data_IF_710395839697
#
_entry.id   IF_710395839697
#
_cell.length_a   1.000
_cell.length_b   1.000
_cell.length_c   1.000
_cell.angle_alpha   90.00
_cell.angle_beta   90.00
_cell.angle_gamma   90.00
#
_symmetry.space_group_name_H-M   'P 1'
#
loop_
_entity.id
_entity.type
_entity.pdbx_description
1 polymer ?
#
# COMPACT_ATOMS: atom_id res chain seq x y z
N UNK A 1 -45.46 -15.55 -67.67
CA UNK A 1 -46.29 -16.28 -66.76
C UNK A 1 -45.63 -15.71 -65.00
N UNK A 2 -46.28 -14.59 -64.94
CA UNK A 2 -47.11 -14.29 -63.88
C UNK A 2 -46.59 -15.21 -62.58
N UNK A 3 -46.75 -14.37 -61.36
CA UNK A 3 -47.63 -13.14 -60.97
C UNK A 3 -47.36 -12.67 -59.64
N UNK A 4 -46.99 -12.05 -59.01
CA UNK A 4 -47.44 -10.53 -58.12
C UNK A 4 -47.33 -11.34 -56.46
N UNK A 5 -46.46 -10.18 -55.80
CA UNK A 5 -46.91 -9.95 -54.06
C UNK A 5 -48.36 -10.21 -53.84
N UNK A 6 -48.81 -9.58 -52.45
CA UNK A 6 -48.56 -8.75 -51.85
C UNK A 6 -48.97 -8.65 -49.83
N UNK A 7 -48.79 -8.13 -49.66
CA UNK A 7 -49.35 -6.76 -47.90
C UNK A 7 -48.86 -7.85 -46.93
N UNK A 8 -48.33 -6.76 -45.75
CA UNK A 8 -48.61 -6.33 -44.83
C UNK A 8 -49.94 -5.97 -43.97
N UNK A 9 -50.47 -6.02 -43.19
CA UNK A 9 -50.29 -4.75 -41.88
C UNK A 9 -49.57 -4.23 -40.73
N UNK A 10 -49.32 -3.62 -40.29
CA UNK A 10 -49.29 -3.12 -38.86
C UNK A 10 -50.61 -2.38 -38.58
N UNK A 11 -50.40 -2.98 -37.06
CA UNK A 11 -51.43 -2.43 -35.65
C UNK A 11 -50.70 -2.01 -35.03
N UNK A 12 -51.16 -0.65 -35.44
CA UNK A 12 -51.21 0.57 -34.10
C UNK A 12 -52.19 0.34 -33.37
N UNK A 13 -52.63 0.27 -32.12
CA UNK A 13 -53.75 0.60 -31.62
C UNK A 13 -54.14 1.81 -30.42
N UNK A 14 -54.62 2.65 -31.13
CA UNK A 14 -55.01 3.90 -30.44
C UNK A 14 -56.06 3.89 -29.82
N UNK A 15 -56.25 4.12 -28.52
CA UNK A 15 -57.77 4.96 -27.87
C UNK A 15 -57.19 4.48 -26.35
N UNK A 16 -57.53 5.36 -25.38
CA UNK A 16 -58.48 6.94 -25.33
C UNK A 16 -58.70 6.78 -23.73
N UNK A 17 -58.86 8.23 -23.66
CA UNK A 17 -59.33 8.57 -22.42
C UNK A 17 -60.16 8.33 -21.43
N UNK A 18 -60.15 8.31 -20.26
CA UNK A 18 -61.55 8.61 -19.14
C UNK A 18 -61.36 9.43 -18.54
N UNK A 19 -61.70 11.28 -18.47
CA UNK A 19 -61.91 12.00 -17.73
C UNK A 19 -63.14 11.96 -17.21
N UNK A 20 -63.48 12.20 -15.99
CA UNK A 20 -64.90 12.81 -14.96
C UNK A 20 -64.28 12.83 -14.05
N UNK A 21 -63.94 14.35 -13.85
CA UNK A 21 -64.78 15.52 -13.28
C UNK A 21 -66.03 15.43 -12.43
N UNK A 22 -66.52 16.11 -11.00
CA UNK A 22 -67.19 16.10 -10.28
C UNK A 22 -66.54 15.45 -8.66
N UNK A 23 -66.63 16.95 -7.51
CA UNK A 23 -67.44 17.21 -7.12
C UNK A 23 -66.96 18.55 -6.06
N UNK A 24 -67.03 20.00 -6.35
CA UNK A 24 -67.04 20.82 -5.37
C UNK A 24 -67.55 20.98 -4.28
N UNK A 25 -66.73 21.16 -2.92
CA UNK A 25 -67.73 22.33 -1.64
C UNK A 25 -67.74 21.76 -0.60
N UNK A 26 -67.41 22.14 0.38
CA UNK A 26 -67.23 23.36 1.17
C UNK A 26 -66.58 23.12 1.99
N UNK A 27 -65.37 24.12 2.59
CA UNK A 27 -64.39 24.24 4.07
C UNK A 27 -65.16 23.92 5.16
N UNK A 28 -65.01 23.36 6.08
CA UNK A 28 -64.97 23.25 7.29
C UNK A 28 -64.03 23.45 8.46
N UNK A 29 -64.11 24.60 8.74
CA UNK A 29 -62.72 25.38 10.00
C UNK A 29 -63.01 23.80 10.60
N UNK A 30 -61.77 22.95 11.04
CA UNK A 30 -61.63 22.03 11.79
C UNK A 30 -60.44 22.38 13.05
N UNK A 31 -60.49 23.21 13.81
CA UNK A 31 -59.33 23.69 15.07
C UNK A 31 -57.82 22.81 14.71
N UNK A 32 -57.13 24.09 14.60
CA UNK A 32 -55.76 24.08 15.22
C UNK A 32 -55.57 23.13 16.49
N UNK A 33 -55.50 21.66 16.67
CA UNK A 33 -54.94 21.47 17.90
C UNK A 33 -53.51 21.30 17.96
N UNK A 34 -53.44 22.63 19.02
CA UNK A 34 -52.42 23.35 19.42
C UNK A 34 -52.07 21.53 20.76
N UNK A 35 -51.05 21.32 20.06
CA UNK A 35 -50.62 20.21 21.46
C UNK A 35 -49.92 20.65 22.48
N UNK A 36 -50.36 21.33 23.87
CA UNK A 36 -50.23 21.49 24.40
C UNK A 36 -48.39 20.61 24.89
N UNK A 37 -47.44 21.40 24.58
CA UNK A 37 -46.11 21.40 25.76
C UNK A 37 -46.26 21.51 26.79
N UNK A 38 -46.20 20.42 27.90
CA UNK A 38 -46.20 20.69 29.45
C UNK A 38 -46.71 19.88 29.83
N UNK A 39 -46.53 18.86 30.62
CA UNK A 39 -45.59 18.84 32.16
C UNK A 39 -44.92 17.77 32.29
N UNK A 40 -43.12 17.69 32.21
CA UNK A 40 -42.50 16.56 32.71
C UNK A 40 -42.35 17.21 34.11
N UNK A 41 -42.78 16.35 35.07
CA UNK A 41 -42.80 16.09 37.04
C UNK A 41 -41.53 16.35 37.30
N UNK A 42 -41.08 17.88 37.19
CA UNK A 42 -40.18 17.87 38.32
C UNK A 42 -39.86 17.41 39.91
N UNK A 43 -39.04 16.09 39.25
CA UNK A 43 -38.45 15.42 40.60
C UNK A 43 -37.52 16.41 41.14
N UNK A 44 -38.03 16.47 42.47
CA UNK A 44 -37.15 16.71 43.75
C UNK A 44 -36.12 16.81 43.67
N UNK A 45 -35.00 17.43 43.74
CA UNK A 45 -34.02 17.61 43.61
C UNK A 45 -33.16 17.24 44.78
N UNK A 46 -32.50 16.05 44.94
CA UNK A 46 -32.04 15.05 46.02
C UNK A 46 -30.41 15.76 46.13
N UNK A 47 -30.46 16.45 47.58
CA UNK A 47 -29.45 17.45 47.56
C UNK A 47 -28.02 16.28 48.06
N UNK A 48 -27.42 16.41 47.17
CA UNK A 48 -25.43 16.49 47.45
C UNK A 48 -24.96 15.10 46.64
N UNK A 49 -24.93 15.07 45.40
CA UNK A 49 -23.75 14.20 44.65
C UNK A 49 -23.15 14.72 43.87
N UNK A 50 -21.55 14.98 44.07
CA UNK A 50 -20.68 15.78 43.13
C UNK A 50 -20.46 15.46 41.58
N UNK A 51 -21.33 16.08 40.95
CA UNK A 51 -21.23 15.58 39.56
C UNK A 51 -20.11 16.00 38.86
N UNK A 52 -19.03 15.41 38.88
CA UNK A 52 -17.90 15.19 37.97
C UNK A 52 -18.66 16.02 37.03
N UNK A 53 -18.31 16.94 36.51
CA UNK A 53 -18.16 17.54 35.17
C UNK A 53 -16.78 17.11 34.44
N UNK A 54 -17.48 16.61 33.36
CA UNK A 54 -16.48 16.22 32.74
C UNK A 54 -15.98 17.57 31.63
N UNK A 55 -15.21 17.99 31.80
CA UNK A 55 -14.57 19.18 31.16
C UNK A 55 -14.74 18.95 29.77
N UNK A 56 -15.70 19.27 28.89
CA UNK A 56 -15.97 18.96 27.33
C UNK A 56 -14.89 19.53 26.73
N UNK A 57 -14.45 18.53 26.34
CA UNK A 57 -13.36 18.67 25.94
C UNK A 57 -13.15 19.65 24.24
N UNK A 58 -11.80 20.48 23.97
CA UNK A 58 -12.33 21.06 22.99
C UNK A 58 -13.02 20.81 21.93
N UNK A 59 -13.81 20.98 21.48
CA UNK A 59 -14.13 20.45 20.26
C UNK A 59 -12.91 19.99 18.87
N UNK A 60 -12.99 18.68 19.09
CA UNK A 60 -11.72 18.64 17.90
C UNK A 60 -12.37 18.09 16.54
N UNK A 61 -11.69 19.15 15.55
CA UNK A 61 -11.95 19.05 13.89
C UNK A 61 -11.88 17.20 13.44
N UNK A 62 -13.32 17.70 12.94
CA UNK A 62 -13.34 16.02 12.54
C UNK A 62 -11.97 15.11 11.72
N UNK A 63 -12.09 14.23 11.93
CA UNK A 63 -10.80 13.41 10.93
C UNK A 63 -10.73 14.30 9.40
N UNK A 64 -11.55 14.29 8.72
CA UNK A 64 -12.05 14.73 7.71
C UNK A 64 -11.27 16.16 7.58
N UNK A 65 -11.76 17.00 8.52
CA UNK A 65 -11.36 18.29 8.50
C UNK A 65 -9.97 18.49 8.71
N UNK A 66 -9.14 17.68 9.47
CA UNK A 66 -7.99 17.76 9.63
C UNK A 66 -7.02 16.96 8.57
N UNK A 67 -7.58 16.17 7.92
CA UNK A 67 -6.86 15.56 6.87
C UNK A 67 -6.87 16.48 5.70
N UNK A 68 -7.62 17.74 5.45
CA UNK A 68 -8.50 18.29 4.37
C UNK A 68 -7.09 19.92 4.96
N UNK A 69 -6.32 20.08 6.45
CA UNK A 69 -5.43 20.69 6.33
C UNK A 69 -4.54 20.20 7.22
N UNK A 70 -3.96 18.69 7.05
CA UNK A 70 -2.35 18.40 6.87
C UNK A 70 -1.92 18.69 5.31
N UNK A 71 -1.03 19.90 5.73
CA UNK A 71 0.13 19.73 4.74
C UNK A 71 0.83 18.86 4.12
N UNK A 72 1.41 18.75 3.04
CA UNK A 72 1.77 18.15 2.23
C UNK A 72 3.18 17.05 2.84
N UNK A 73 3.94 18.12 3.61
CA UNK A 73 5.25 17.85 4.01
C UNK A 73 4.87 17.32 5.47
N UNK A 74 3.42 16.92 6.20
CA UNK A 74 3.09 16.54 7.19
C UNK A 74 3.16 15.01 7.51
N UNK A 75 2.53 14.45 5.90
CA UNK A 75 2.46 13.31 6.17
C UNK A 75 3.60 12.54 6.54
N UNK A 76 3.15 11.70 7.42
CA UNK A 76 4.47 10.58 8.16
C UNK A 76 5.06 10.24 6.54
N UNK A 77 6.48 10.38 6.24
CA UNK A 77 7.14 9.53 5.17
C UNK A 77 7.68 8.06 5.90
N UNK A 78 6.75 7.71 7.02
CA UNK A 78 7.22 6.48 7.84
C UNK A 78 5.51 5.38 7.31
N UNK A 79 4.44 5.84 5.85
CA UNK A 79 3.66 4.63 5.95
C UNK A 79 4.34 3.28 5.99
N UNK A 80 5.01 2.76 6.26
CA UNK A 80 5.39 1.40 6.46
C UNK A 80 5.08 0.22 5.42
N UNK A 81 5.22 -0.93 5.28
CA UNK A 81 4.87 -1.77 3.89
C UNK A 81 3.84 -1.92 4.17
N UNK A 82 2.92 -1.77 3.12
CA UNK A 82 1.16 -1.66 3.02
C UNK A 82 0.85 -3.34 3.76
N UNK A 83 -0.37 -2.97 4.78
CA UNK A 83 -0.93 -4.17 5.24
C UNK A 83 -1.08 -5.08 4.24
N UNK A 84 -0.87 -6.51 4.89
CA UNK A 84 -1.30 -7.89 4.03
C UNK A 84 -0.09 -7.99 2.74
N UNK A 85 1.16 -7.21 2.76
CA UNK A 85 1.49 -7.63 0.96
C UNK A 85 2.23 -8.74 1.14
N UNK A 86 2.36 -9.47 1.08
CA UNK A 86 2.45 -11.02 0.19
C UNK A 86 3.83 -10.46 -0.25
N UNK A 87 5.01 -11.31 0.48
CA UNK A 87 6.40 -11.43 -0.32
C UNK A 87 7.05 -12.61 -0.20
N UNK A 88 6.48 -13.25 -1.54
CA UNK A 88 7.11 -14.96 -2.16
C UNK A 88 8.88 -14.72 -1.48
N UNK A 89 8.61 -15.78 -0.37
CA UNK A 89 10.59 -15.75 -0.13
C UNK A 89 10.90 -16.37 -1.58
N UNK A 90 12.60 -17.05 -1.78
CA UNK A 90 13.23 -17.74 -2.65
C UNK A 90 12.40 -19.23 -2.49
N UNK A 91 12.80 -20.21 -3.60
CA UNK A 91 12.14 -21.18 -3.13
C UNK A 91 13.64 -22.65 -2.73
N UNK A 92 14.51 -22.14 -1.79
CA UNK A 92 15.72 -22.10 -0.82
C UNK A 92 14.96 -22.29 0.25
N UNK A 93 14.11 -21.07 0.82
CA UNK A 93 13.49 -20.50 2.27
C UNK A 93 11.79 -20.75 2.20
N UNK A 94 11.67 -21.74 0.94
CA UNK A 94 10.07 -22.19 0.82
C UNK A 94 10.24 -23.62 1.73
N UNK A 95 8.96 -24.12 2.10
CA UNK A 95 8.85 -25.07 3.26
C UNK A 95 9.27 -26.15 1.97
N UNK A 96 9.74 -27.27 2.57
CA UNK A 96 9.84 -28.59 1.89
C UNK A 96 8.90 -29.08 1.37
N UNK A 97 8.22 -29.42 0.06
CA UNK A 97 7.42 -30.25 -0.48
C UNK A 97 7.24 -31.42 -0.21
N UNK A 98 8.28 -32.36 0.64
CA UNK A 98 8.19 -33.43 1.22
C UNK A 98 7.81 -33.67 2.58
N UNK A 99 8.60 -32.51 3.05
CA UNK A 99 8.56 -32.70 4.87
C UNK A 99 6.74 -31.84 4.98
N UNK A 100 6.18 -30.76 4.18
CA UNK A 100 5.65 -29.67 4.97
C UNK A 100 4.53 -29.29 3.36
N UNK A 101 3.95 -30.31 2.81
CA UNK A 101 3.31 -30.27 1.61
C UNK A 101 2.59 -28.94 1.85
N UNK A 102 1.31 -29.11 2.87
CA UNK A 102 0.01 -28.23 3.60
C UNK A 102 0.89 -26.60 3.68
N UNK A 103 2.00 -26.27 4.39
CA UNK A 103 2.61 -25.21 4.44
C UNK A 103 3.10 -24.57 3.12
N UNK A 104 3.68 -25.34 2.07
CA UNK A 104 3.75 -24.67 1.23
C UNK A 104 2.87 -24.49 0.05
N UNK A 105 2.13 -25.87 0.07
CA UNK A 105 0.24 -25.34 -1.13
C UNK A 105 0.02 -24.09 0.03
N UNK A 106 0.05 -23.90 0.75
CA UNK A 106 -0.50 -22.83 1.75
C UNK A 106 -0.03 -21.36 1.45
N UNK A 107 1.84 -21.25 1.12
CA UNK A 107 2.46 -20.04 0.70
C UNK A 107 2.00 -19.87 -0.88
N UNK A 108 2.25 -20.68 -1.83
CA UNK A 108 1.77 -20.77 -3.13
C UNK A 108 0.72 -20.48 -3.65
N UNK A 109 -0.19 -21.04 -2.50
CA UNK A 109 -2.23 -20.20 -2.50
C UNK A 109 -2.24 -18.34 -2.23
N UNK A 110 -1.35 -18.44 -1.32
CA UNK A 110 -1.60 -17.15 -0.53
C UNK A 110 -0.63 -16.08 -1.81
N UNK A 111 0.10 -16.70 -2.21
CA UNK A 111 1.02 -15.78 -3.62
C UNK A 111 0.09 -15.66 -4.32
N UNK A 112 -0.69 -16.74 -4.66
CA UNK A 112 -1.20 -16.62 -6.28
C UNK A 112 -3.15 -15.22 -5.99
N UNK A 113 -3.54 -16.16 -4.80
CA UNK A 113 -4.24 -15.31 -4.29
C UNK A 113 -4.08 -14.04 -3.95
N UNK A 114 -2.88 -13.60 -3.25
CA UNK A 114 -2.33 -12.05 -3.15
C UNK A 114 -2.02 -11.17 -4.57
N UNK A 115 -1.32 -12.42 -5.65
CA UNK A 115 -1.21 -11.90 -6.80
C UNK A 115 -2.21 -11.68 -7.53
N UNK A 116 -3.22 -12.73 -7.64
CA UNK A 116 -4.78 -11.52 -8.29
C UNK A 116 -5.50 -10.45 -7.82
N UNK A 117 -5.41 -10.73 -6.42
CA UNK A 117 -6.32 -9.45 -5.38
C UNK A 117 -5.82 -8.21 -5.68
N UNK A 118 -4.14 -8.15 -5.97
CA UNK A 118 -3.16 -7.12 -5.92
C UNK A 118 -3.87 -6.66 -7.36
N UNK A 119 -3.53 -7.50 -8.16
CA UNK A 119 -3.97 -7.20 -9.68
C UNK A 119 -5.08 -6.29 -10.01
N UNK A 120 -6.75 -7.03 -9.21
CA UNK A 120 -7.69 -6.62 -9.51
C UNK A 120 -7.94 -4.79 -8.64
N UNK A 121 -7.48 -5.15 -7.55
CA UNK A 121 -6.97 -3.99 -6.78
C UNK A 121 -6.18 -2.70 -7.53
N UNK A 122 -5.09 -2.59 -8.17
CA UNK A 122 -4.71 -2.26 -9.11
C UNK A 122 -5.67 -1.69 -10.05
N UNK A 123 -6.08 -2.29 -11.09
CA UNK A 123 -7.44 -2.21 -11.99
C UNK A 123 -8.36 -0.97 -11.81
N UNK A 124 -8.73 -1.88 -10.38
CA UNK A 124 -9.84 -0.75 -9.20
C UNK A 124 -8.86 0.70 -9.44
N UNK A 125 -8.17 0.42 -8.51
CA UNK A 125 -7.86 2.18 -8.26
C UNK A 125 -7.47 2.61 -9.45
N UNK A 126 -6.57 2.00 -10.13
CA UNK A 126 -6.51 3.08 -11.69
C UNK A 126 -7.47 3.21 -12.86
N UNK A 127 -8.91 2.39 -12.28
CA UNK A 127 -9.26 2.92 -14.03
C UNK A 127 -11.29 3.30 -13.02
N UNK A 128 -11.06 3.05 -12.22
CA UNK A 128 -12.76 2.90 -10.86
C UNK A 128 -12.91 3.93 -10.13
N UNK A 129 -11.63 3.83 -9.62
CA UNK A 129 -10.98 5.39 -8.27
C UNK A 129 -10.24 6.41 -8.93
N UNK A 130 -9.42 6.20 -9.55
CA UNK A 130 -8.96 7.62 -10.27
C UNK A 130 -8.75 7.56 -11.36
N UNK A 131 -9.89 7.53 -12.34
CA UNK A 131 -10.22 8.18 -13.93
C UNK A 131 -8.87 7.82 -14.43
N UNK A 132 -8.54 7.81 -15.67
CA UNK A 132 -7.49 8.02 -16.35
C UNK A 132 -5.80 8.02 -15.69
N UNK A 133 -5.53 7.14 -15.00
CA UNK A 133 -4.09 6.34 -14.46
C UNK A 133 -3.64 5.69 -15.15
N UNK A 134 -2.30 5.79 -15.64
CA UNK A 134 -1.66 4.67 -16.65
C UNK A 134 -1.25 3.37 -15.39
N UNK A 135 -1.28 2.03 -15.78
CA UNK A 135 -0.84 1.01 -14.87
C UNK A 135 0.36 0.80 -14.70
N UNK A 136 1.16 1.23 -15.68
CA UNK A 136 3.15 1.52 -15.49
C UNK A 136 3.39 -0.12 -14.96
N UNK A 137 2.86 -1.13 -15.93
CA UNK A 137 3.61 -2.56 -15.34
C UNK A 137 4.42 -2.71 -15.65
N UNK A 138 5.18 -2.07 -17.03
CA UNK A 138 6.58 -2.95 -17.89
C UNK A 138 7.79 -2.02 -16.89
N UNK A 139 7.03 0.14 -16.79
CA UNK A 139 8.11 0.79 -16.18
C UNK A 139 8.69 0.78 -14.97
N UNK A 140 7.44 -0.09 -14.34
CA UNK A 140 8.08 -0.11 -12.43
C UNK A 140 9.30 -1.32 -12.22
N UNK A 141 9.60 -2.10 -13.01
CA UNK A 141 10.53 -2.79 -13.32
C UNK A 141 12.32 -1.72 -13.27
N UNK A 142 12.05 -1.25 -14.81
CA UNK A 142 13.33 -0.13 -15.02
C UNK A 142 13.37 0.81 -13.47
N UNK A 143 12.55 1.37 -13.53
CA UNK A 143 12.54 2.61 -12.61
C UNK A 143 13.02 1.93 -10.80
N UNK A 144 12.24 0.17 -10.80
CA UNK A 144 13.15 -0.07 -9.46
C UNK A 144 14.23 -0.33 -9.98
N UNK A 145 15.51 -0.80 -11.06
CA UNK A 145 16.58 -1.13 -11.09
C UNK A 145 17.25 0.24 -10.92
N UNK A 146 16.76 1.29 -11.54
CA UNK A 146 17.56 2.88 -11.50
C UNK A 146 17.95 3.37 -10.51
N UNK A 147 16.65 3.09 -9.78
CA UNK A 147 16.38 3.99 -8.18
C UNK A 147 17.41 2.99 -7.40
N UNK A 148 17.06 1.52 -7.31
CA UNK A 148 18.25 1.17 -6.81
C UNK A 148 19.90 0.93 -6.86
N UNK A 149 19.86 1.90 -8.58
CA UNK A 149 21.68 2.24 -8.78
C UNK A 149 21.91 3.52 -8.15
N UNK A 150 20.82 4.08 -8.25
CA UNK A 150 20.88 5.54 -7.95
C UNK A 150 21.64 5.61 -6.01
N UNK A 151 20.57 4.70 -5.18
CA UNK A 151 20.59 4.62 -3.90
C UNK A 151 22.20 3.95 -3.61
N UNK A 152 22.74 3.35 -4.20
CA UNK A 152 24.09 2.72 -4.20
C UNK A 152 24.48 3.06 -4.43
N UNK A 153 25.03 3.92 -5.27
CA UNK A 153 26.48 4.56 -5.89
C UNK A 153 26.61 6.24 -4.84
N UNK A 154 25.17 6.16 -4.38
CA UNK A 154 24.95 8.06 -3.51
C UNK A 154 25.64 7.15 -1.68
N UNK A 155 25.19 5.96 -1.89
CA UNK A 155 25.99 5.10 -0.52
C UNK A 155 27.22 4.79 -0.81
N UNK A 156 28.02 4.23 -1.96
CA UNK A 156 29.20 4.19 -2.50
C UNK A 156 29.59 5.60 -2.21
N UNK A 157 29.69 6.81 -2.52
CA UNK A 157 29.93 8.05 -1.99
C UNK A 157 30.29 8.38 -0.74
N UNK A 158 28.83 8.09 -0.14
CA UNK A 158 28.93 8.39 1.43
C UNK A 158 29.77 7.50 1.95
N UNK A 159 30.10 6.22 1.93
CA UNK A 159 31.03 5.46 2.32
C UNK A 159 32.56 6.35 2.20
N UNK A 160 32.96 6.28 0.82
CA UNK A 160 34.37 7.29 0.17
C UNK A 160 34.65 8.25 1.08
N UNK A 161 33.69 8.96 1.33
CA UNK A 161 33.69 10.54 2.38
C UNK A 161 33.93 10.02 3.60
N UNK A 162 33.92 8.72 4.29
CA UNK A 162 33.95 8.42 5.78
C UNK A 162 35.73 8.81 5.82
N UNK A 163 35.53 9.90 6.86
CA UNK A 163 37.02 9.87 7.65
C UNK A 163 37.45 8.75 8.46
N UNK A 164 37.97 7.77 8.37
CA UNK A 164 37.88 6.48 9.17
C UNK A 164 39.40 6.15 8.77
N UNK A 165 40.65 5.48 9.74
CA UNK A 165 41.63 4.67 10.11
C UNK A 165 41.52 3.72 8.63
N UNK A 166 40.34 2.96 8.65
CA UNK A 166 39.96 2.14 7.69
C UNK A 166 39.03 2.77 6.17
N UNK A 167 39.82 2.79 5.22
CA UNK A 167 38.67 2.60 4.09
C UNK A 167 37.98 1.47 3.63
N UNK A 168 36.80 1.58 3.34
CA UNK A 168 35.70 0.80 3.49
C UNK A 168 35.69 0.84 1.48
N UNK A 169 35.58 -0.06 0.67
CA UNK A 169 34.99 0.36 -0.67
C UNK A 169 33.67 -0.50 -0.63
N UNK A 170 33.10 0.04 -1.34
CA UNK A 170 31.60 -0.84 -2.16
C UNK A 170 31.23 -0.70 -3.13
N UNK A 171 31.30 -1.65 -4.41
CA UNK A 171 30.54 -1.62 -5.33
C UNK A 171 29.36 -2.43 -6.12
N UNK A 172 28.87 -2.23 -6.83
CA UNK A 172 27.82 -2.87 -7.67
C UNK A 172 27.93 -3.26 -8.91
N UNK A 173 29.01 -4.85 -9.05
CA UNK A 173 29.48 -4.96 -10.20
C UNK A 173 28.52 -5.42 -11.64
N UNK A 174 27.32 -6.02 -10.68
CA UNK A 174 26.58 -6.61 -11.85
C UNK A 174 25.31 -6.59 -11.20
N UNK A 175 23.85 -6.65 -12.07
CA UNK A 175 22.74 -7.45 -11.59
C UNK A 175 22.90 -8.72 -12.22
N UNK A 176 22.45 -9.61 -11.49
CA UNK A 176 22.32 -10.96 -12.18
C UNK A 176 21.30 -11.40 -12.90
N UNK A 177 20.16 -10.16 -12.78
CA UNK A 177 18.91 -10.47 -13.62
C UNK A 177 18.27 -9.74 -14.44
N UNK A 178 17.69 -8.91 -15.36
CA UNK A 178 17.59 -7.57 -15.77
C UNK A 178 16.32 -7.43 -15.95
N UNK A 179 16.01 -6.45 -16.07
CA UNK A 179 14.26 -5.72 -16.34
C UNK A 179 14.04 -6.54 -17.60
N UNK A 180 14.42 -6.60 -18.45
CA UNK A 180 13.55 -7.25 -19.72
C UNK A 180 13.56 -8.74 -19.96
N UNK A 181 14.01 -9.62 -19.18
CA UNK A 181 13.56 -11.31 -18.91
C UNK A 181 12.24 -11.58 -18.29
N UNK A 182 11.66 -12.45 -18.66
CA UNK A 182 10.09 -12.58 -18.87
C UNK A 182 10.25 -13.73 -17.30
N UNK A 183 11.25 -14.63 -17.67
CA UNK A 183 11.23 -15.87 -16.79
C UNK A 183 12.44 -15.15 -15.06
N UNK A 184 13.76 -14.55 -15.98
CA UNK A 184 14.89 -14.51 -15.13
C UNK A 184 15.05 -13.06 -14.85
N UNK A 185 14.25 -12.45 -14.82
CA UNK A 185 14.22 -10.57 -14.65
C UNK A 185 13.98 -10.22 -13.52
N UNK A 186 14.30 -9.04 -13.31
CA UNK A 186 14.11 -8.10 -11.77
C UNK A 186 12.50 -8.67 -11.71
N UNK A 187 11.91 -9.55 -10.46
CA UNK A 187 10.94 -9.68 -10.36
C UNK A 187 9.77 -8.98 -9.38
N UNK A 188 8.66 -8.28 -10.22
CA UNK A 188 7.67 -7.73 -9.04
C UNK A 188 6.91 -8.95 -8.33
N UNK A 189 7.43 -8.79 -7.13
CA UNK A 189 7.12 -10.20 -6.06
C UNK A 189 5.40 -9.33 -5.75
N UNK A 190 5.09 -7.92 -5.56
CA UNK A 190 3.94 -7.27 -5.05
C UNK A 190 3.46 -5.88 -5.68
N UNK A 191 2.07 -5.62 -6.06
CA UNK A 191 2.08 -4.27 -6.24
C UNK A 191 0.75 -4.56 -6.03
N UNK A 192 0.66 -3.49 -5.29
CA UNK A 192 -0.48 -2.62 -4.10
C UNK A 192 -0.44 -1.22 -4.48
N UNK A 193 -1.54 -1.23 -4.33
CA UNK A 193 -2.35 0.75 -4.56
C UNK A 193 -3.63 0.01 -3.56
N UNK A 194 -3.87 1.53 -2.28
CA UNK A 194 -4.35 2.13 -1.72
C UNK A 194 -4.83 3.07 -1.67
N UNK A 195 -5.84 3.79 -1.88
CA UNK A 195 -6.24 5.18 -1.30
C UNK A 195 -5.79 5.98 0.02
N UNK A 196 -5.92 6.86 0.40
CA UNK A 196 -5.09 7.34 1.64
C UNK A 196 -6.90 7.95 2.35
N UNK A 197 -7.49 7.61 3.28
CA UNK A 197 -8.77 7.70 3.69
C UNK A 197 -8.63 8.97 3.85
N UNK A 198 -9.68 9.83 3.89
CA UNK A 198 -10.26 11.49 4.31
C UNK A 198 -9.75 12.15 3.15
N UNK A 199 -8.16 11.98 1.98
CA UNK A 199 -8.23 13.04 1.62
C UNK A 199 -8.46 12.73 0.25
N UNK A 200 -9.08 12.90 -0.46
CA UNK A 200 -9.92 12.83 -2.29
C UNK A 200 -8.82 12.71 -3.22
N UNK A 201 -9.07 11.81 -4.01
CA UNK A 201 -8.06 11.70 -4.87
C UNK A 201 -6.55 11.66 -4.39
N UNK A 202 -6.61 11.16 -3.13
CA UNK A 202 -5.13 10.37 -2.76
C UNK A 202 -4.70 9.40 -2.39
N UNK A 203 -3.87 8.63 -2.79
CA UNK A 203 -3.52 7.05 -2.64
C UNK A 203 -2.01 7.20 -2.84
N UNK A 204 -1.39 5.81 -2.58
CA UNK A 204 -0.46 5.28 -1.80
C UNK A 204 -0.19 3.91 -3.20
N UNK A 205 0.81 3.93 -4.04
CA UNK A 205 1.22 2.91 -4.48
C UNK A 205 2.33 1.87 -4.51
N UNK A 206 2.74 0.92 -3.50
CA UNK A 206 3.84 0.48 -3.14
C UNK A 206 4.03 -0.94 -4.37
N UNK A 207 5.39 -0.88 -5.00
CA UNK A 207 6.03 -2.08 -5.36
C UNK A 207 6.71 -2.67 -4.97
N UNK A 208 6.78 -3.85 -4.52
CA UNK A 208 8.09 -4.93 -4.16
C UNK A 208 8.47 -5.59 -5.14
N UNK A 209 10.07 -5.38 -5.38
CA UNK A 209 11.02 -6.17 -6.36
C UNK A 209 11.62 -6.45 -6.00
N UNK A 210 12.05 -7.51 -6.41
CA UNK A 210 12.83 -8.68 -5.84
C UNK A 210 14.09 -8.68 -6.85
N UNK A 211 15.77 -8.16 -6.38
CA UNK A 211 16.79 -7.63 -7.25
C UNK A 211 17.52 -8.29 -6.82
N UNK A 212 18.07 -9.44 -7.90
CA UNK A 212 19.64 -10.28 -7.52
C UNK A 212 20.93 -9.55 -8.20
N UNK A 213 21.69 -9.43 -7.48
CA UNK A 213 22.70 -8.51 -7.69
C UNK A 213 24.37 -9.15 -7.06
N UNK A 214 25.12 -8.89 -7.79
CA UNK A 214 26.88 -8.83 -7.29
C UNK A 214 27.26 -7.82 -6.90
N UNK A 215 27.67 -8.00 -5.80
CA UNK A 215 28.22 -6.65 -5.38
C UNK A 215 29.33 -7.37 -4.41
N UNK A 216 30.58 -6.04 -4.69
CA UNK A 216 31.96 -6.56 -3.77
C UNK A 216 32.14 -5.34 -2.91
N UNK A 217 32.94 -5.91 -1.66
CA UNK A 217 33.27 -5.05 -0.28
C UNK A 217 34.35 -5.34 0.17
N UNK A 218 35.47 -4.13 0.09
CA UNK A 218 36.72 -3.74 0.28
C UNK A 218 36.92 -3.48 1.34
N UNK A 219 38.16 -3.70 2.11
CA UNK A 219 38.97 -3.05 3.51
C UNK A 219 39.90 -2.43 3.36
N UNK A 220 40.52 -1.54 3.87
CA UNK A 220 41.93 -1.36 3.71
C UNK A 220 42.08 -0.36 5.05
N UNK A 221 43.04 -1.28 5.35
CA UNK A 221 43.34 -0.02 6.68
C UNK A 221 44.60 0.60 6.45
N UNK A 222 44.17 2.27 6.47
CA UNK A 222 45.67 2.82 6.62
C UNK A 222 46.62 2.98 7.73
N UNK A 223 47.82 3.07 7.10
CA UNK A 223 48.54 2.29 8.12
C UNK A 223 49.31 4.28 8.44
N UNK A 224 49.29 3.92 10.00
CA UNK A 224 49.21 5.65 10.66
C UNK A 224 50.75 6.20 10.02
N UNK A 225 50.91 7.57 9.57
CA UNK A 225 51.34 8.36 8.73
C UNK A 225 53.43 8.41 9.71
N UNK A 226 53.12 7.98 10.92
CA UNK A 226 54.43 8.08 12.00
C UNK A 226 55.01 6.46 12.41
N UNK A 227 55.66 5.77 11.51
CA UNK A 227 56.61 4.75 11.32
C UNK A 227 58.09 5.21 10.59
N UNK A 228 58.88 5.26 11.42
CA UNK A 228 60.14 5.26 10.68
C UNK A 228 60.74 4.67 9.71
N UNK A 229 60.90 4.66 8.17
CA UNK A 229 61.75 3.66 7.38
C UNK A 229 62.35 2.82 7.50
N UNK A 230 62.55 1.69 7.67
CA UNK A 230 63.01 0.45 7.49
C UNK A 230 62.76 0.16 6.27
N UNK A 231 63.56 -1.22 5.87
CA UNK A 231 64.03 -1.52 4.13
C UNK A 231 62.52 -2.22 3.79
N UNK A 232 62.31 -1.78 3.09
CA UNK A 232 60.91 -2.44 1.88
C UNK A 232 60.30 -4.03 1.90
N UNK A 233 59.19 -3.41 3.49
CA UNK A 233 58.01 -4.70 3.13
C UNK A 233 57.09 -3.80 2.07
N UNK A 234 57.13 -4.98 0.75
CA UNK A 234 55.50 -4.76 -0.40
C UNK A 234 54.59 -4.15 1.25
N UNK A 235 53.89 -3.41 0.84
CA UNK A 235 52.33 -2.77 1.24
C UNK A 235 51.71 -3.72 1.22
N UNK A 236 51.71 -5.12 1.77
CA UNK A 236 50.76 -5.67 2.39
C UNK A 236 49.99 -5.84 2.92
N UNK A 237 48.37 -5.15 2.93
CA UNK A 237 47.22 -5.70 3.85
C UNK A 237 46.35 -5.21 2.60
N UNK A 238 46.09 -5.43 1.84
CA UNK A 238 44.91 -5.06 1.06
C UNK A 238 43.55 -6.49 1.47
N UNK A 239 43.47 -6.26 2.22
CA UNK A 239 41.82 -7.34 3.01
C UNK A 239 41.95 -7.76 1.49
N UNK A 240 41.13 -8.69 1.47
CA UNK A 240 40.41 -9.31 0.31
C UNK A 240 39.41 -8.81 0.16
N UNK A 241 39.20 -8.33 -1.13
CA UNK A 241 37.47 -7.46 -1.71
C UNK A 241 37.06 -9.14 -1.82
N UNK A 242 35.51 -9.63 -1.05
CA UNK A 242 34.51 -9.90 -1.13
C UNK A 242 33.72 -9.82 -1.63
N UNK A 243 33.64 -10.78 -2.81
CA UNK A 243 32.69 -10.93 -4.10
C UNK A 243 31.13 -11.67 -3.53
N UNK A 244 30.02 -11.31 -3.44
CA UNK A 244 29.04 -11.59 -2.89
C UNK A 244 27.46 -11.43 -3.69
N UNK A 245 26.76 -13.15 -4.20
CA UNK A 245 25.94 -12.59 -5.12
C UNK A 245 24.64 -12.24 -3.59
N UNK A 246 23.64 -11.26 -3.53
CA UNK A 246 22.47 -10.29 -2.81
C UNK A 246 21.84 -10.51 -3.73
N UNK A 247 20.30 -10.98 -2.72
CA UNK A 247 19.18 -10.89 -2.76
C UNK A 247 18.57 -10.09 -1.87
N UNK A 248 17.66 -8.79 -2.58
CA UNK A 248 17.04 -7.65 -1.99
C UNK A 248 15.83 -7.53 -2.62
N UNK A 249 14.89 -7.10 -1.87
CA UNK A 249 13.44 -6.51 -1.60
C UNK A 249 13.64 -5.35 -1.49
N UNK A 250 13.27 -4.65 -2.41
CA UNK A 250 13.03 -3.39 -2.67
C UNK A 250 11.85 -2.72 -2.87
N UNK A 251 11.10 -1.88 -1.70
CA UNK A 251 10.04 -1.24 -1.88
C UNK A 251 10.23 0.08 -2.72
N UNK A 252 9.53 0.05 -3.94
CA UNK A 252 9.70 1.62 -4.19
C UNK A 252 8.05 2.38 -4.41
N UNK A 253 7.78 3.15 -4.01
CA UNK A 253 6.58 3.86 -4.09
C UNK A 253 6.44 5.19 -4.91
N UNK A 254 5.00 5.14 -5.43
CA UNK A 254 4.45 6.11 -5.61
C UNK A 254 3.53 7.09 -5.05
N UNK A 255 3.59 8.19 -4.50
CA UNK A 255 2.24 8.98 -3.93
C UNK A 255 1.99 9.83 -4.99
N UNK A 256 0.29 9.92 -4.62
CA UNK A 256 -0.73 10.51 -5.41
C UNK A 256 -1.38 11.05 -4.47
N UNK A 257 -1.49 12.76 -4.61
CA UNK A 257 -1.92 13.68 -3.77
C UNK A 257 -2.49 15.17 -4.48
N UNK A 258 -4.01 14.82 -4.04
CA UNK A 258 -5.28 15.67 -4.53
C UNK A 258 -4.97 15.69 -6.06
N UNK A 259 -4.72 14.30 -6.62
CA UNK A 259 -5.15 13.88 -8.19
C UNK A 259 -3.68 14.27 -8.69
N UNK A 260 -2.53 14.63 -8.19
CA UNK A 260 -1.21 14.64 -8.57
C UNK A 260 -0.57 13.41 -8.54
N UNK A 261 0.64 12.87 -9.61
CA UNK A 261 1.21 12.15 -9.12
C UNK A 261 2.36 12.38 -8.61
N UNK A 262 3.12 11.80 -7.87
CA UNK A 262 4.53 12.10 -8.03
C UNK A 262 5.30 11.46 -8.55
N UNK A 263 6.88 11.58 -8.07
CA UNK A 263 8.05 10.71 -9.03
C UNK A 263 7.99 9.07 -7.94
N UNK A 264 8.57 8.28 -8.57
CA UNK A 264 8.93 7.29 -7.76
C UNK A 264 10.05 7.27 -7.13
N UNK A 265 10.07 6.89 -5.63
CA UNK A 265 11.12 7.03 -4.70
C UNK A 265 11.61 5.15 -4.40
N UNK A 266 12.53 5.64 -3.79
CA UNK A 266 12.60 4.31 -3.05
C UNK A 266 12.29 4.47 -1.36
N UNK A 267 10.87 3.28 -1.00
CA UNK A 267 10.74 3.76 0.19
C UNK A 267 11.56 2.80 1.21
N UNK A 268 11.68 1.78 0.96
CA UNK A 268 12.87 1.23 2.19
C UNK A 268 13.19 -0.62 1.50
N UNK A 269 13.81 -1.23 2.36
CA UNK A 269 13.58 -2.58 2.29
C UNK A 269 12.64 -3.28 2.65
N UNK A 270 12.56 -4.70 2.02
CA UNK A 270 11.23 -5.39 2.78
C UNK A 270 11.96 -7.08 2.87
N UNK A 271 11.26 -7.52 4.09
CA UNK A 271 11.58 -8.96 4.41
C UNK A 271 10.75 -9.98 3.90
N UNK A 272 11.24 -10.99 2.97
CA UNK A 272 10.21 -12.17 2.95
C UNK A 272 9.06 -12.62 3.86
N UNK A 273 8.05 -12.96 3.00
CA UNK A 273 7.34 -14.24 4.28
C UNK A 273 7.47 -14.79 4.41
N UNK A 274 7.76 -15.52 6.13
CA UNK A 274 8.11 -16.77 6.59
C UNK A 274 6.76 -17.28 6.76
N UNK A 275 6.70 -18.67 7.05
CA UNK A 275 5.82 -19.47 7.64
C UNK A 275 5.09 -19.06 8.60
N UNK A 276 6.00 -18.60 9.81
CA UNK A 276 5.35 -18.08 11.12
C UNK A 276 4.65 -16.56 10.70
N UNK A 277 4.77 -15.88 9.68
CA UNK A 277 4.00 -15.15 9.43
C UNK A 277 3.01 -15.08 8.60
N UNK A 278 2.40 -16.24 8.47
CA UNK A 278 1.02 -17.05 7.94
C UNK A 278 0.18 -17.06 9.73
N UNK A 279 0.78 -17.03 10.39
CA UNK A 279 -0.51 -17.03 11.50
C UNK A 279 -1.08 -15.53 11.75
N UNK A 280 -0.27 -14.29 11.33
CA UNK A 280 -0.86 -13.37 11.21
C UNK A 280 -2.21 -13.35 10.77
N UNK A 281 -3.01 -12.07 11.48
CA UNK A 281 -4.47 -11.67 11.52
C UNK A 281 -4.37 -11.36 9.04
N UNK A 282 -3.41 -10.70 8.94
CA UNK A 282 -3.82 -10.95 7.74
C UNK A 282 -3.28 -11.75 6.79
N UNK A 283 -2.98 -12.81 7.30
CA UNK A 283 -2.79 -14.31 6.28
C UNK A 283 -3.39 -15.73 6.75
N UNK A 284 -4.37 -15.23 8.10
CA UNK A 284 -4.85 -16.16 8.62
C UNK A 284 -6.31 -16.75 8.06
N UNK A 285 -6.00 -18.05 7.60
CA UNK A 285 -7.31 -18.85 7.26
C UNK A 285 -8.81 -18.28 8.23
N UNK A 286 -9.44 -18.09 7.45
CA UNK A 286 -11.23 -18.52 8.36
C UNK A 286 -11.47 -16.55 8.63
N UNK A 287 -10.34 -16.05 9.32
CA UNK A 287 -11.17 -14.79 9.59
C UNK A 287 -11.79 -13.85 8.66
N UNK A 288 -12.99 -13.54 9.07
CA UNK A 288 -13.70 -11.99 7.88
C UNK A 288 -12.73 -11.04 7.70
N UNK A 289 -13.29 -10.29 6.72
CA UNK A 289 -12.99 -9.08 6.50
C UNK A 289 -13.05 -7.86 7.78
N UNK A 290 -14.06 -7.80 8.63
CA UNK A 290 -14.64 -7.07 9.51
C UNK A 290 -13.46 -7.46 11.40
N UNK A 291 -13.41 -8.71 11.17
CA UNK A 291 -12.58 -9.65 11.98
C UNK A 291 -10.43 -8.81 12.16
N UNK A 292 -10.35 -9.28 10.78
CA UNK A 292 -8.90 -8.76 10.09
C UNK A 292 -8.89 -7.25 10.79
N UNK A 293 -9.76 -6.55 10.05
CA UNK A 293 -9.77 -5.22 10.41
C UNK A 293 -9.41 -4.56 11.99
N UNK A 294 -10.47 -5.45 12.57
CA UNK A 294 -10.46 -5.23 14.53
C UNK A 294 -8.97 -5.55 14.63
N UNK A 295 -8.33 -6.68 14.48
CA UNK A 295 -6.71 -7.48 14.95
C UNK A 295 -6.11 -6.55 14.03
N UNK A 296 -6.27 -5.76 13.00
CA UNK A 296 -5.32 -4.86 12.54
C UNK A 296 -5.41 -3.75 13.15
N UNK A 297 -6.39 -3.01 13.90
CA UNK A 297 -6.50 -2.02 14.55
C UNK A 297 -5.77 -1.86 15.91
N UNK A 298 -5.89 -3.28 16.77
CA UNK A 298 -5.43 -3.89 18.07
C UNK A 298 -4.07 -3.40 18.13
N UNK A 299 -3.79 -4.66 16.48
CA UNK A 299 -2.24 -4.05 16.37
C UNK A 299 -1.39 -3.51 16.28
N UNK A 300 -2.08 -2.02 15.86
CA UNK A 300 -1.56 -0.38 15.77
C UNK A 300 -1.78 0.49 16.62
N UNK A 301 -2.51 -0.27 17.96
CA UNK A 301 -3.13 0.99 18.50
C UNK A 301 -2.12 0.48 19.82
N UNK A 302 -1.38 -0.60 19.60
CA UNK A 302 -0.53 -0.91 20.46
C UNK A 302 -1.52 -1.60 22.23
N UNK A 303 -1.13 -2.77 22.34
CA UNK A 303 -1.20 -3.36 23.75
C UNK A 303 -0.72 -2.48 24.80
N UNK A 304 -1.74 -1.33 25.43
CA UNK A 304 -0.96 -1.42 26.57
C UNK A 304 -1.33 -2.08 27.50
#
# INVERSE_FOLDING_TARGET
MASSLPNAPLRAAVRSNNSLISHLYPSVAASCQCRQFSLSSQRRALRGTPENISMKQPAQPSMRTRGRELARADLPQDIGLLPGTFIRPLWRDMPSIFQQPSERLRMEWLWLKSGVQNFLGMVVYSKWLNTGLPLRLRERRYVARDLHKLMYSAFAERINNRLKDEKVTWSLEKYNRTPGTFLTGLRVVSDRATQIPEIPDSGVRQVVVRITSRQSTGKIKLQPKHRPQGPSVPAENAASTKQQDCTEYIVVQKLRWAGEEEDWRIWGHATPTTVEDLSNAFFAPGMTVADRLEAMKDSMQGRK
#
